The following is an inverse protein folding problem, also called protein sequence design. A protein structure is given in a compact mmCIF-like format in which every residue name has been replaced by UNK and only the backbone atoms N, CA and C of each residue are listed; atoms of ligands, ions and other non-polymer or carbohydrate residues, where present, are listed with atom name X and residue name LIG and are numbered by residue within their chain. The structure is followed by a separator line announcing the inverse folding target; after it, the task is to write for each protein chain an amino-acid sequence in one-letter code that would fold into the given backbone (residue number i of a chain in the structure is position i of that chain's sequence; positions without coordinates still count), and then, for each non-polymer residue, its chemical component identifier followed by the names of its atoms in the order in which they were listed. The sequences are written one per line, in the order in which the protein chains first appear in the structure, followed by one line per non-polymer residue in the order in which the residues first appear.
data_IF_070499886285
#
_entry.id   IF_070499886285
#
_cell.length_a   1.000
_cell.length_b   1.000
_cell.length_c   1.000
_cell.angle_alpha   90.00
_cell.angle_beta   90.00
_cell.angle_gamma   90.00
#
_symmetry.space_group_name_H-M   'P 1'
#
loop_
_entity.id
_entity.type
_entity.pdbx_description
1 polymer ?
#
# COMPACT_ATOMS: atom_id res chain seq x y z
N UNK A 1 4.43 21.46 16.20
CA UNK A 1 3.88 19.87 16.17
C UNK A 1 5.06 19.36 16.99
N UNK A 2 4.78 18.34 17.62
CA UNK A 2 5.81 17.56 18.04
C UNK A 2 5.93 16.55 16.58
N UNK A 3 7.48 15.72 16.86
CA UNK A 3 7.36 14.62 15.90
C UNK A 3 6.72 13.22 15.64
N UNK A 4 6.27 13.20 17.27
CA UNK A 4 5.15 11.95 17.56
C UNK A 4 3.90 12.10 16.86
N UNK A 5 3.25 13.29 16.87
CA UNK A 5 2.01 14.07 16.25
C UNK A 5 2.13 14.00 14.57
N UNK A 6 3.72 14.03 14.04
CA UNK A 6 3.55 14.16 12.68
C UNK A 6 3.48 12.99 12.19
N UNK A 7 4.19 11.98 13.10
CA UNK A 7 4.26 10.69 12.79
C UNK A 7 2.70 10.08 12.77
N UNK A 8 1.83 10.29 13.93
CA UNK A 8 0.30 9.82 13.91
C UNK A 8 -0.42 10.69 12.36
N UNK A 9 -0.31 11.84 11.84
CA UNK A 9 -0.99 12.37 11.35
C UNK A 9 -0.42 11.51 9.53
N UNK A 10 0.75 11.31 9.20
CA UNK A 10 1.11 10.17 8.31
C UNK A 10 0.81 9.12 8.08
N UNK A 11 0.48 8.48 9.23
CA UNK A 11 -0.40 7.29 9.72
C UNK A 11 -1.58 6.99 9.26
N UNK A 12 -2.37 8.29 9.63
CA UNK A 12 -3.78 7.60 9.97
C UNK A 12 -4.56 9.16 9.21
N UNK A 13 -4.36 10.50 8.85
CA UNK A 13 -4.65 11.17 7.99
C UNK A 13 -4.13 12.14 6.67
N UNK A 14 -3.27 11.55 6.37
CA UNK A 14 -2.04 12.27 5.57
C UNK A 14 -2.20 11.20 4.37
N UNK A 15 -2.29 11.10 3.36
CA UNK A 15 -1.34 10.38 1.77
C UNK A 15 -0.35 10.91 1.40
N UNK A 16 0.48 10.44 0.89
CA UNK A 16 1.86 11.14 0.48
C UNK A 16 1.22 10.20 -0.86
N UNK A 17 1.79 10.93 -2.02
CA UNK A 17 1.58 10.50 -3.39
C UNK A 17 3.42 11.12 -4.16
N UNK A 18 4.51 9.97 -4.18
CA UNK A 18 5.66 10.36 -5.11
C UNK A 18 5.34 10.40 -5.87
N UNK A 19 6.52 11.90 -6.72
CA UNK A 19 6.56 12.00 -8.42
C UNK A 19 6.77 10.85 -9.20
N UNK A 20 8.10 9.82 -8.33
CA UNK A 20 8.25 8.50 -8.48
C UNK A 20 7.87 7.54 -7.87
N UNK A 21 7.13 6.57 -8.74
CA UNK A 21 5.83 5.65 -7.72
C UNK A 21 6.95 4.84 -6.88
N UNK A 22 7.95 4.28 -7.31
CA UNK A 22 8.92 3.10 -6.23
C UNK A 22 9.20 3.68 -5.09
N UNK A 23 9.40 5.40 -5.57
CA UNK A 23 9.90 6.10 -3.87
C UNK A 23 8.67 5.36 -2.79
N UNK A 24 7.95 5.38 -2.99
CA UNK A 24 6.76 5.08 -2.11
C UNK A 24 7.00 3.42 -2.04
N UNK A 25 7.56 3.19 -2.46
CA UNK A 25 7.18 1.47 -2.54
C UNK A 25 8.06 0.76 -2.07
N UNK A 26 7.98 -0.24 -1.30
CA UNK A 26 8.84 -1.32 -1.29
C UNK A 26 9.13 -2.16 -1.86
N UNK A 27 10.46 -2.44 -3.24
CA UNK A 27 10.28 -2.91 -4.20
C UNK A 27 10.20 -4.35 -4.10
N UNK A 28 10.80 -5.34 -3.18
CA UNK A 28 11.32 -6.25 -2.89
C UNK A 28 9.94 -6.99 -1.83
N UNK A 29 8.37 -6.28 -1.51
CA UNK A 29 7.23 -6.95 -1.50
C UNK A 29 6.08 -6.61 -2.48
N UNK A 30 5.65 -7.73 -2.20
CA UNK A 30 4.54 -8.00 -3.28
C UNK A 30 3.12 -6.78 -3.38
N UNK A 31 2.45 -6.15 -4.54
CA UNK A 31 1.43 -5.34 -3.93
C UNK A 31 0.86 -5.37 -2.69
N UNK A 32 0.10 -6.72 -2.37
CA UNK A 32 -0.63 -6.52 -1.38
C UNK A 32 0.26 -6.75 0.03
N UNK A 33 1.73 -6.56 -0.16
CA UNK A 33 2.19 -6.41 1.20
C UNK A 33 3.01 -5.20 1.39
N UNK A 34 3.00 -4.28 0.58
CA UNK A 34 2.65 -2.77 0.59
C UNK A 34 1.69 -1.93 0.80
N UNK A 35 0.51 -2.64 0.36
CA UNK A 35 -1.20 -1.69 0.90
C UNK A 35 -0.87 -2.62 2.30
N UNK A 36 -0.65 -3.94 2.78
CA UNK A 36 -1.24 -4.09 4.02
C UNK A 36 0.15 -4.27 5.43
N UNK A 37 0.82 -3.68 4.45
CA UNK A 37 1.79 -2.89 5.73
C UNK A 37 0.91 -1.59 6.18
N UNK A 38 0.69 -0.53 5.05
CA UNK A 38 -0.51 0.23 5.63
C UNK A 38 -1.50 0.18 6.92
N UNK A 39 -2.64 -1.07 5.93
CA UNK A 39 -3.76 -1.55 7.16
C UNK A 39 -3.07 -2.27 8.31
N UNK A 40 -1.88 -2.99 8.44
CA UNK A 40 -1.59 -3.14 9.89
C UNK A 40 -1.01 -1.83 10.64
N UNK A 41 -0.20 -0.91 10.15
CA UNK A 41 0.21 0.28 10.80
C UNK A 41 -1.26 1.02 11.09
N UNK A 42 -2.34 0.85 10.79
CA UNK A 42 -3.50 1.54 11.28
C UNK A 42 -4.42 0.57 12.52
N UNK A 43 -3.72 -0.83 12.31
CA UNK A 43 -4.69 -1.51 13.46
C UNK A 43 -5.07 -2.68 13.03
N UNK A 44 -5.02 -3.03 11.77
CA UNK A 44 -5.36 -4.41 11.02
C UNK A 44 -4.62 -5.34 12.01
N UNK A 45 -5.31 -6.67 12.19
CA UNK A 45 -4.57 -7.70 12.16
C UNK A 45 -4.92 -9.18 11.91
N UNK A 46 -6.20 -9.52 10.98
CA UNK A 46 -7.36 -10.15 10.58
C UNK A 46 -6.21 -10.36 8.95
N UNK A 47 -5.51 -11.46 9.08
CA UNK A 47 -4.82 -11.39 7.70
C UNK A 47 -6.38 -11.62 6.38
N UNK A 48 -7.08 -12.02 6.26
CA UNK A 48 -7.91 -12.93 5.40
C UNK A 48 -8.67 -10.62 5.01
N UNK A 49 -8.56 -10.42 6.19
CA UNK A 49 -9.51 -9.27 6.36
C UNK A 49 -8.53 -8.23 5.25
N UNK A 50 -7.16 -8.19 5.42
CA UNK A 50 -5.97 -6.95 4.89
C UNK A 50 -5.93 -7.81 3.26
N UNK A 51 -5.53 -9.20 3.08
CA UNK A 51 -6.26 -9.48 2.03
C UNK A 51 -7.10 -9.20 1.13
N UNK A 52 -8.24 -9.21 1.97
CA UNK A 52 -9.79 -9.04 0.79
C UNK A 52 -9.66 -7.46 0.68
N UNK A 53 -8.85 -7.28 1.59
CA UNK A 53 -9.21 -5.14 1.11
C UNK A 53 -8.32 -4.53 0.85
N UNK A 54 -6.98 -5.74 0.45
CA UNK A 54 -5.79 -4.89 -0.97
C UNK A 54 -6.35 -5.64 -2.05
N UNK A 55 -6.79 -6.66 -2.44
CA UNK A 55 -7.40 -6.99 -3.68
C UNK A 55 -8.59 -5.86 -4.12
N UNK A 56 -9.11 -5.38 -3.21
CA UNK A 56 -10.49 -4.73 -3.78
C UNK A 56 -9.93 -3.25 -4.21
N UNK A 57 -8.83 -2.69 -3.28
CA UNK A 57 -7.81 -1.43 -3.78
C UNK A 57 -7.30 -1.19 -4.84
N UNK A 58 -6.41 -2.98 -5.26
CA UNK A 58 -5.77 -3.17 -6.84
C UNK A 58 -7.21 -2.97 -7.58
N UNK A 59 -8.49 -3.60 -7.66
CA UNK A 59 -9.61 -3.56 -8.58
C UNK A 59 -10.42 -1.88 -8.56
N UNK A 60 -10.24 -0.98 -7.73
CA UNK A 60 -10.39 0.03 -8.01
C UNK A 60 -9.71 0.80 -8.32
N UNK A 61 -7.84 0.61 -8.49
CA UNK A 61 -7.22 1.45 -9.75
C UNK A 61 -6.83 0.71 -10.51
N UNK A 62 -8.01 -0.12 -11.59
CA UNK A 62 -7.71 -1.07 -12.64
C UNK A 62 -6.90 -2.03 -12.63
N UNK A 63 -6.20 -2.40 -11.50
CA UNK A 63 -5.29 -3.55 -11.55
C UNK A 63 -5.90 -4.88 -11.24
N UNK A 64 -5.75 -5.99 -11.80
CA UNK A 64 -6.28 -7.00 -11.23
C UNK A 64 -6.09 -8.04 -9.99
N UNK A 65 -7.35 -8.08 -9.71
CA UNK A 65 -6.66 -8.65 -7.60
C UNK A 65 -5.84 -9.89 -8.15
N UNK A 66 -5.60 -11.00 -8.94
CA UNK A 66 -4.34 -11.76 -9.17
C UNK A 66 -3.29 -11.46 -8.96
N UNK A 67 -3.23 -10.55 -9.26
CA UNK A 67 -1.91 -9.83 -9.33
C UNK A 67 -1.11 -8.89 -7.72
N UNK A 68 -1.96 -9.32 -6.99
CA UNK A 68 -1.94 -9.33 -5.09
C UNK A 68 -0.13 -9.69 -4.58
N UNK A 69 0.44 -10.57 -5.39
CA UNK A 69 1.49 -10.94 -5.09
C UNK A 69 2.80 -10.97 -5.74
N UNK A 70 2.32 -10.37 -7.14
CA UNK A 70 3.40 -9.53 -7.99
C UNK A 70 4.09 -8.55 -6.69
N UNK A 71 5.15 -8.65 -7.61
CA UNK A 71 6.78 -7.37 -7.22
C UNK A 71 5.71 -6.01 -7.68
N UNK A 72 6.33 -4.65 -7.25
CA UNK A 72 6.38 -3.41 -7.56
C UNK A 72 7.07 -3.12 -9.02
N UNK A 73 8.19 -4.11 -9.24
CA UNK A 73 9.12 -3.88 -10.91
C UNK A 73 8.33 -4.40 -11.60
N UNK A 74 7.23 -5.30 -11.33
CA UNK A 74 6.80 -6.32 -12.66
C UNK A 74 5.17 -5.42 -13.43
N UNK A 75 4.92 -4.02 -12.77
CA UNK A 75 4.21 -3.38 -12.76
C UNK A 75 4.57 -2.44 -14.32
N UNK A 76 3.84 -1.70 -14.89
CA UNK A 76 4.46 -0.85 -15.73
C UNK A 76 4.39 0.78 -14.96
N UNK A 77 4.97 1.52 -15.36
CA UNK A 77 4.89 2.52 -14.75
C UNK A 77 4.03 3.45 -14.18
N UNK A 78 2.59 3.35 -15.46
CA UNK A 78 1.46 3.96 -15.13
C UNK A 78 0.66 3.25 -14.04
N UNK A 79 1.01 1.85 -13.73
CA UNK A 79 0.71 0.98 -12.98
C UNK A 79 1.34 0.89 -11.04
N UNK A 80 2.45 1.36 -11.59
CA UNK A 80 2.77 1.65 -10.08
C UNK A 80 2.92 3.05 -9.21
#
# INVERSE_FOLDING_TARGET
MSEADRRRLLRTEWGVVHQHPLDGLRRQVSAGGNIGERLMATGARHYGDIRATAQKWLEEVEIPANRIDDLPTTFSGGMQ
#
